data_IF_209092905296
#
_entry.id   IF_209092905296
#
_cell.length_a   1.000
_cell.length_b   1.000
_cell.length_c   1.000
_cell.angle_alpha   90.00
_cell.angle_beta   90.00
_cell.angle_gamma   90.00
#
_symmetry.space_group_name_H-M   'P 1'
#
loop_
_entity.id
_entity.type
_entity.pdbx_description
1 polymer ?
#
# COMPACT_ATOMS: atom_id res chain seq x y z
N UNK A 1 5.80 24.65 15.59
CA UNK A 1 6.54 24.45 14.26
C UNK A 1 7.03 22.39 13.89
N UNK A 2 6.37 21.90 13.86
CA UNK A 2 6.83 20.56 12.92
C UNK A 2 5.20 20.65 11.86
N UNK A 3 5.56 20.86 10.45
CA UNK A 3 4.90 20.18 9.83
C UNK A 3 4.65 18.85 9.66
N UNK A 4 3.93 17.85 9.90
CA UNK A 4 3.73 16.80 10.14
C UNK A 4 3.75 16.14 8.89
N UNK A 5 5.34 15.66 7.84
CA UNK A 5 5.49 15.01 6.76
C UNK A 5 4.11 13.52 6.84
N UNK A 6 2.88 13.99 6.79
CA UNK A 6 2.59 12.55 6.35
C UNK A 6 3.07 11.81 5.37
N UNK A 7 3.90 10.56 5.80
CA UNK A 7 4.70 10.04 5.05
C UNK A 7 3.76 9.24 3.63
N UNK A 8 4.02 9.45 2.61
CA UNK A 8 3.72 9.77 1.33
C UNK A 8 4.00 8.22 1.10
N UNK A 9 2.54 7.33 0.73
CA UNK A 9 2.75 6.20 0.26
C UNK A 9 3.69 5.63 -0.18
N UNK A 10 4.53 4.71 -0.18
CA UNK A 10 5.67 4.22 -1.06
C UNK A 10 5.06 3.70 -2.24
N UNK A 11 5.98 4.03 -3.46
CA UNK A 11 5.05 3.98 -4.78
C UNK A 11 6.16 2.00 -5.12
N UNK A 12 5.29 1.48 -4.40
CA UNK A 12 4.93 -0.27 -4.68
C UNK A 12 4.10 -0.53 -4.68
N UNK A 13 4.12 -1.70 -5.49
CA UNK A 13 3.18 -2.73 -6.33
C UNK A 13 2.17 -3.23 -5.21
N UNK A 14 0.54 -3.86 -5.42
CA UNK A 14 0.57 -4.29 -4.20
C UNK A 14 0.63 -5.67 -4.06
N UNK A 15 0.90 -6.49 -5.06
CA UNK A 15 1.54 -7.61 -4.99
C UNK A 15 2.86 -7.69 -4.02
N UNK A 16 3.72 -6.88 -4.42
CA UNK A 16 4.46 -6.73 -3.34
C UNK A 16 4.06 -6.61 -2.30
N UNK A 17 3.12 -6.16 -1.40
CA UNK A 17 2.72 -5.54 -0.08
C UNK A 17 1.82 -7.05 0.33
N UNK A 18 1.12 -7.55 -0.43
CA UNK A 18 0.77 -8.47 -0.20
C UNK A 18 1.16 -9.66 0.31
N UNK A 19 2.53 -9.65 -0.99
CA UNK A 19 3.86 -11.06 -1.09
C UNK A 19 4.00 -11.31 0.61
N UNK A 20 4.99 -9.62 1.00
CA UNK A 20 5.73 -9.89 2.23
C UNK A 20 4.79 -10.20 2.79
N UNK A 21 3.51 -9.99 3.49
CA UNK A 21 2.45 -10.23 4.30
C UNK A 21 2.13 -11.70 4.34
N UNK A 22 1.91 -12.78 3.63
CA UNK A 22 1.88 -14.05 3.07
C UNK A 22 3.16 -14.00 3.31
N UNK A 23 4.16 -14.05 3.42
CA UNK A 23 5.93 -14.51 3.11
C UNK A 23 6.18 -14.08 4.86
N UNK A 24 5.60 -13.96 5.53
CA UNK A 24 6.03 -13.48 7.03
C UNK A 24 4.87 -14.46 8.25
N UNK A 25 3.68 -14.26 7.50
CA UNK A 25 2.69 -15.09 7.79
C UNK A 25 3.30 -16.55 8.21
N UNK A 26 3.68 -17.22 6.53
CA UNK A 26 4.40 -18.34 6.54
C UNK A 26 5.78 -18.70 7.71
N UNK A 27 6.02 -17.57 7.95
CA UNK A 27 6.95 -17.89 8.82
C UNK A 27 6.87 -17.57 10.26
N UNK A 28 5.54 -17.58 11.05
CA UNK A 28 5.40 -17.43 12.11
C UNK A 28 4.98 -16.06 12.68
N UNK A 29 4.52 -15.06 11.52
CA UNK A 29 3.99 -13.80 11.49
C UNK A 29 4.46 -12.67 12.81
N UNK A 30 6.36 -13.30 12.84
CA UNK A 30 6.90 -11.93 13.69
C UNK A 30 8.65 -12.64 13.37
N UNK A 31 8.94 -11.46 12.61
CA UNK A 31 10.67 -11.34 12.12
C UNK A 31 11.73 -10.46 12.95
N UNK A 32 12.30 -10.66 13.55
CA UNK A 32 13.43 -9.61 13.42
C UNK A 32 13.71 -8.61 11.85
N UNK A 33 13.39 -7.64 12.16
CA UNK A 33 13.25 -6.62 11.04
C UNK A 33 15.07 -6.85 10.66
N UNK A 34 15.77 -7.02 11.09
CA UNK A 34 17.39 -6.73 10.65
C UNK A 34 18.02 -7.99 9.77
N UNK A 35 16.93 -8.84 9.82
CA UNK A 35 16.95 -10.13 9.15
C UNK A 35 16.37 -10.88 7.91
N UNK A 36 15.38 -9.35 7.69
CA UNK A 36 14.36 -9.38 6.74
C UNK A 36 14.91 -9.66 5.15
N UNK A 37 15.96 -8.79 4.92
CA UNK A 37 16.52 -8.88 3.64
C UNK A 37 17.68 -9.92 3.37
N UNK A 38 18.05 -10.79 4.02
CA UNK A 38 18.57 -11.99 4.16
C UNK A 38 17.60 -13.42 3.49
N UNK A 39 15.94 -13.02 3.96
CA UNK A 39 15.40 -13.99 4.00
C UNK A 39 14.17 -13.67 2.62
N UNK A 40 14.52 -12.36 1.86
CA UNK A 40 14.25 -12.16 1.03
C UNK A 40 14.46 -12.10 -0.55
N UNK A 41 14.48 -12.66 -1.64
CA UNK A 41 14.86 -12.05 -2.97
C UNK A 41 14.58 -11.41 -3.85
N UNK A 42 14.01 -10.10 -2.80
CA UNK A 42 13.75 -9.24 -3.14
C UNK A 42 15.10 -7.87 -2.96
N UNK A 43 15.08 -6.69 -3.80
CA UNK A 43 15.71 -6.13 -3.85
C UNK A 43 16.14 -5.29 -2.60
N UNK A 44 17.11 -5.38 -1.91
CA UNK A 44 17.74 -4.83 -0.60
C UNK A 44 16.94 -3.42 -0.19
N UNK A 45 16.68 -2.46 -1.93
CA UNK A 45 16.43 -1.25 -1.76
C UNK A 45 14.87 -1.25 -2.09
N UNK A 46 14.18 -2.11 -2.16
CA UNK A 46 13.07 -2.27 -2.50
C UNK A 46 11.95 -2.60 -1.13
N UNK A 47 12.58 -3.13 -0.46
CA UNK A 47 12.24 -3.86 0.74
C UNK A 47 11.77 -3.35 2.08
N UNK A 48 12.68 -1.73 2.52
CA UNK A 48 11.69 -0.90 2.97
C UNK A 48 10.89 -0.25 2.81
N UNK A 49 10.96 -0.16 1.61
CA UNK A 49 9.48 0.64 1.17
C UNK A 49 8.18 -0.14 0.97
N UNK A 50 7.83 -1.42 0.28
CA UNK A 50 7.51 -2.46 1.05
C UNK A 50 6.80 -2.77 2.70
N UNK A 51 7.59 -2.75 3.15
CA UNK A 51 6.80 -2.59 4.54
C UNK A 51 6.88 -1.37 5.25
N UNK A 52 7.14 -0.02 4.66
CA UNK A 52 6.17 1.17 5.12
C UNK A 52 5.34 1.11 4.55
N UNK A 53 4.87 0.77 3.22
CA UNK A 53 3.74 0.53 2.96
C UNK A 53 2.77 -0.50 3.55
N UNK A 54 2.97 -1.52 3.85
CA UNK A 54 1.95 -2.45 4.77
C UNK A 54 1.92 -1.80 6.39
N UNK A 55 2.85 -0.71 6.92
CA UNK A 55 2.39 -0.31 8.04
C UNK A 55 1.57 0.25 7.80
N UNK A 56 1.59 1.37 6.69
CA UNK A 56 0.56 2.76 6.60
C UNK A 56 -0.72 2.14 6.52
N UNK A 57 -0.79 0.99 5.91
CA UNK A 57 -2.35 0.41 5.89
C UNK A 57 -2.48 -0.51 7.06
N UNK A 58 -1.81 -0.70 7.58
CA UNK A 58 -2.19 -1.63 9.08
C UNK A 58 -1.65 -2.79 9.03
N UNK A 59 -1.28 -3.41 7.77
CA UNK A 59 -1.16 -4.87 7.97
C UNK A 59 0.05 -5.25 8.33
N UNK A 60 0.94 -4.69 8.76
CA UNK A 60 1.79 -5.28 9.79
C UNK A 60 2.31 -3.78 10.77
N UNK A 61 3.11 -4.12 11.79
CA UNK A 61 3.40 -2.86 12.61
C UNK A 61 4.88 -3.49 12.83
N UNK A 62 5.56 -2.50 13.18
CA UNK A 62 7.13 -2.69 14.02
C UNK A 62 6.46 -2.30 15.45
N UNK A 63 7.46 -3.46 16.23
CA UNK A 63 7.62 -3.14 17.96
C UNK A 63 8.84 -3.77 18.03
N UNK A 64 9.56 -3.33 19.02
CA UNK A 64 11.22 -3.34 19.63
C UNK A 64 11.95 -4.30 18.35
N UNK A 65 11.92 -3.33 17.20
CA UNK A 65 12.54 -4.11 16.06
C UNK A 65 12.43 -5.64 15.34
N UNK A 66 10.97 -5.65 16.05
CA UNK A 66 10.35 -6.89 15.31
C UNK A 66 9.47 -6.24 14.30
N UNK A 67 9.08 -6.99 13.18
CA UNK A 67 8.24 -6.67 11.83
C UNK A 67 7.04 -7.79 12.73
N UNK A 68 5.81 -7.63 12.71
CA UNK A 68 4.50 -8.45 13.43
C UNK A 68 3.72 -8.21 12.38
N UNK A 69 2.93 -9.25 11.77
CA UNK A 69 1.67 -9.23 11.24
C UNK A 69 1.10 -9.15 12.08
N UNK A 70 -0.35 -8.03 11.85
CA UNK A 70 -1.59 -7.72 12.04
C UNK A 70 -2.43 -8.99 12.33
N UNK A 71 -3.64 -8.50 13.34
CA UNK A 71 -4.61 -9.95 13.09
C UNK A 71 -5.48 -9.36 11.28
N UNK A 72 -5.36 -8.15 11.11
CA UNK A 72 -5.88 -8.10 9.66
C UNK A 72 -5.20 -8.24 8.59
N UNK A 73 -3.93 -8.13 8.77
CA UNK A 73 -2.97 -9.09 7.76
C UNK A 73 -2.62 -10.87 7.68
N UNK A 74 -2.74 -11.23 8.96
CA UNK A 74 -3.62 -12.65 8.85
C UNK A 74 -4.56 -13.09 7.93
N UNK A 75 -5.80 -11.78 8.44
CA UNK A 75 -6.96 -12.52 7.49
C UNK A 75 -6.70 -12.33 5.76
N UNK A 76 -5.73 -11.52 5.52
CA UNK A 76 -5.89 -11.56 4.06
C UNK A 76 -5.04 -12.44 3.38
N UNK A 77 -4.33 -13.80 4.46
CA UNK A 77 -4.26 -14.43 3.32
C UNK A 77 -4.86 -15.81 3.27
N UNK A 78 -6.08 -15.91 3.96
CA UNK A 78 -7.17 -16.72 4.25
C UNK A 78 -8.40 -16.18 3.43
N UNK A 79 -8.30 -14.70 3.30
CA UNK A 79 -9.70 -14.27 2.39
C UNK A 79 -9.72 -14.87 1.07
N UNK A 80 -10.84 -14.86 0.55
CA UNK A 80 -11.28 -15.09 -1.31
C UNK A 80 -10.92 -13.93 -1.58
N UNK A 81 -10.99 -13.25 -2.90
CA UNK A 81 -10.98 -12.95 -3.49
C UNK A 81 -11.63 -11.18 -3.31
N UNK A 82 -12.97 -11.86 -3.13
CA UNK A 82 -14.03 -10.70 -2.91
C UNK A 82 -13.84 -9.90 -1.40
N UNK A 83 -13.63 -10.57 -0.51
CA UNK A 83 -13.26 -10.40 1.09
C UNK A 83 -11.98 -9.58 0.87
N UNK A 84 -10.48 -10.05 -0.08
CA UNK A 84 -9.25 -9.29 0.02
C UNK A 84 -10.32 -7.73 -0.50
N UNK A 85 -10.76 -7.69 -1.76
CA UNK A 85 -11.02 -6.32 -2.16
C UNK A 85 -11.73 -5.99 -0.95
N UNK A 86 -12.51 -6.05 -0.56
CA UNK A 86 -13.19 -4.97 0.82
C UNK A 86 -12.28 -4.93 1.75
N UNK A 87 -12.03 -6.08 2.21
CA UNK A 87 -10.77 -5.69 3.26
C UNK A 87 -9.67 -4.32 2.80
N UNK A 88 -9.28 -4.57 1.70
CA UNK A 88 -8.05 -3.45 1.39
C UNK A 88 -8.79 -2.30 0.83
N UNK A 89 -9.85 -2.15 0.57
CA UNK A 89 -10.73 -0.82 0.50
C UNK A 89 -10.68 -0.17 1.65
N UNK A 90 -11.45 -1.05 2.91
CA UNK A 90 -11.70 -0.50 3.86
C UNK A 90 -10.02 0.31 4.83
N UNK A 91 -8.95 -0.60 4.61
CA UNK A 91 -7.77 -0.19 4.93
C UNK A 91 -6.87 1.06 4.18
N UNK A 92 -6.87 1.31 2.94
CA UNK A 92 -6.19 2.25 1.95
C UNK A 92 -7.01 3.33 2.51
N UNK A 93 -8.47 3.78 2.26
CA UNK A 93 -9.22 4.79 2.08
C UNK A 93 -8.52 6.20 3.29
N UNK A 94 -7.83 5.40 4.21
CA UNK A 94 -7.46 6.53 5.45
C UNK A 94 -5.89 6.51 5.18
N UNK A 95 -5.41 6.39 4.33
CA UNK A 95 -4.27 6.42 3.75
C UNK A 95 -3.92 7.78 2.25
N UNK A 96 -3.27 8.60 2.70
CA UNK A 96 -2.96 9.55 1.62
C UNK A 96 -2.11 8.84 0.28
N UNK A 97 -2.15 8.95 -0.68
CA UNK A 97 -3.13 9.52 -1.67
C UNK A 97 -4.47 8.97 -1.74
N UNK A 98 -4.92 8.11 -1.36
CA UNK A 98 -5.82 7.13 -1.65
C UNK A 98 -7.24 7.78 -0.90
N UNK A 99 -7.40 8.28 0.13
CA UNK A 99 -7.98 9.33 0.40
C UNK A 99 -8.55 10.02 -0.49
N UNK A 100 -7.58 11.41 -0.69
CA UNK A 100 -8.25 12.16 -1.91
C UNK A 100 -8.54 11.83 -3.17
N UNK A 101 -8.11 10.60 -3.89
CA UNK A 101 -8.17 10.45 -5.10
C UNK A 101 -9.99 9.49 -4.40
N UNK A 102 -10.45 8.78 -3.57
CA UNK A 102 -11.59 7.89 -3.41
C UNK A 102 -12.20 8.69 -3.03
N UNK A 103 -12.41 10.02 -2.57
CA UNK A 103 -12.90 10.97 -2.41
C UNK A 103 -13.30 11.75 -3.54
N UNK A 104 -12.56 11.64 -4.72
CA UNK A 104 -12.89 12.68 -5.82
C UNK A 104 -13.23 11.27 -7.17
N UNK A 105 -13.29 10.51 -6.96
CA UNK A 105 -13.89 9.73 -7.44
C UNK A 105 -15.39 9.94 -7.94
N UNK A 106 -15.47 9.59 -9.36
CA UNK A 106 -17.34 9.42 -9.59
C UNK A 106 -17.91 8.08 -10.34
N UNK A 107 -18.47 7.34 -9.57
CA UNK A 107 -19.06 6.07 -10.33
C UNK A 107 -17.59 5.20 -10.50
N UNK A 108 -17.01 5.30 -9.06
CA UNK A 108 -15.87 4.13 -9.04
C UNK A 108 -14.92 4.73 -10.46
N UNK A 109 -15.14 5.94 -10.78
CA UNK A 109 -14.47 6.33 -11.83
C UNK A 109 -13.15 7.77 -11.76
N UNK A 110 -11.88 7.81 -11.87
CA UNK A 110 -11.37 8.64 -12.14
C UNK A 110 -10.39 9.10 -13.04
N UNK A 111 -10.44 10.69 -13.73
CA UNK A 111 -10.11 10.79 -14.72
C UNK A 111 -8.29 11.28 -14.74
N UNK A 112 -7.82 11.03 -15.59
CA UNK A 112 -6.14 10.49 -14.73
C UNK A 112 -5.61 11.68 -15.01
N UNK A 113 -6.16 13.38 -15.74
CA UNK A 113 -5.53 14.43 -15.13
C UNK A 113 -5.85 14.98 -14.06
N UNK A 114 -7.15 14.50 -13.35
CA UNK A 114 -7.50 14.42 -11.54
C UNK A 114 -6.33 13.60 -11.12
N UNK A 115 -6.50 12.54 -11.12
CA UNK A 115 -5.56 11.80 -10.34
C UNK A 115 -4.21 12.54 -10.54
N UNK A 116 -3.47 13.01 -11.40
CA UNK A 116 -1.92 13.51 -11.83
C UNK A 116 -2.27 14.99 -10.55
N UNK A 117 -3.18 15.65 -10.68
CA UNK A 117 -3.27 16.51 -9.77
C UNK A 117 -3.36 16.35 -8.74
N UNK A 118 -4.15 15.44 -8.01
CA UNK A 118 -3.80 14.70 -6.51
C UNK A 118 -2.35 14.52 -6.34
N UNK A 119 -1.39 13.56 -7.16
CA UNK A 119 -0.56 13.05 -6.64
C UNK A 119 0.67 14.19 -6.40
N UNK A 120 0.24 15.14 -7.25
CA UNK A 120 1.32 16.47 -7.38
C UNK A 120 0.95 17.00 -6.06
N UNK A 121 -0.03 17.02 -5.75
CA UNK A 121 -0.69 17.76 -4.27
C UNK A 121 0.06 17.02 -3.36
N UNK A 122 0.41 15.88 -3.73
CA UNK A 122 0.44 14.79 -2.37
C UNK A 122 1.96 14.48 -2.25
N UNK A 123 3.08 15.56 -3.11
CA UNK A 123 4.22 15.27 -3.13
C UNK A 123 4.91 14.36 -3.98
N UNK A 124 4.42 13.64 -4.91
CA UNK A 124 4.88 12.90 -6.20
C UNK A 124 5.57 13.47 -6.92
N UNK A 125 7.05 13.34 -7.16
CA UNK A 125 8.08 13.79 -7.53
C UNK A 125 7.82 13.14 -9.24
N UNK A 126 8.06 11.32 -9.54
CA UNK A 126 7.47 11.13 -10.51
C UNK A 126 6.11 10.16 -10.52
N UNK A 127 5.52 11.41 -11.29
CA UNK A 127 4.17 11.08 -11.17
C UNK A 127 3.62 10.03 -12.34
N UNK A 128 4.77 9.99 -13.56
CA UNK A 128 4.35 8.86 -14.55
C UNK A 128 3.86 7.47 -13.92
N UNK A 129 5.63 7.37 -13.24
CA UNK A 129 5.41 6.22 -11.85
C UNK A 129 4.23 6.03 -11.26
N UNK A 130 4.27 7.00 -10.12
CA UNK A 130 3.02 7.07 -9.24
C UNK A 130 1.48 6.66 -9.87
N UNK A 131 1.04 7.09 -10.99
CA UNK A 131 0.31 7.10 -11.93
C UNK A 131 -0.03 5.89 -12.44
N UNK A 132 1.02 4.92 -12.23
CA UNK A 132 1.09 3.46 -12.60
C UNK A 132 0.94 2.91 -11.79
N UNK A 133 1.60 3.15 -10.46
CA UNK A 133 1.66 2.13 -9.38
C UNK A 133 0.14 2.12 -8.86
N UNK A 134 -0.35 3.41 -8.04
CA UNK A 134 -1.61 3.67 -7.97
C UNK A 134 -2.78 3.25 -8.76
N UNK A 135 -2.98 3.29 -9.71
CA UNK A 135 -3.87 2.35 -10.70
C UNK A 135 -4.02 0.98 -10.27
N UNK A 136 -2.81 0.25 -10.30
CA UNK A 136 -3.26 -0.98 -9.57
C UNK A 136 -4.05 -0.98 -8.34
N UNK A 137 -3.70 -0.47 -7.50
CA UNK A 137 -4.51 -0.29 -6.27
C UNK A 137 -5.78 0.08 -6.49
N UNK A 138 -5.56 1.38 -7.14
CA UNK A 138 -7.07 1.64 -7.71
C UNK A 138 -7.74 0.50 -7.91
N UNK A 139 -7.40 -0.41 -8.77
CA UNK A 139 -7.96 -1.34 -9.88
C UNK A 139 -8.57 -2.35 -8.92
N UNK A 140 -7.50 -2.75 -7.56
CA UNK A 140 -8.08 -3.53 -6.53
C UNK A 140 -9.09 -3.50 -6.33
N UNK A 141 -9.52 -1.87 -5.66
CA UNK A 141 -10.12 -1.96 -5.23
C UNK A 141 -11.65 -1.11 -5.95
N UNK A 142 -11.69 -1.53 -7.58
CA UNK A 142 -13.09 -1.57 -8.59
C UNK A 142 -12.75 0.26 -9.05
N UNK A 143 -12.15 0.72 -8.91
CA UNK A 143 -11.90 2.02 -9.22
C UNK A 143 -10.96 2.72 -10.72
N UNK A 144 -11.43 2.82 -11.74
CA UNK A 144 -11.22 3.12 -13.10
C UNK A 144 -10.01 4.23 -13.11
N UNK A 145 -9.36 4.19 -13.80
CA UNK A 145 -8.42 5.31 -14.25
C UNK A 145 -8.93 5.32 -15.51
N UNK A 146 -9.85 6.75 -16.31
CA UNK A 146 -9.83 6.81 -17.27
C UNK A 146 -9.35 8.52 -18.02
N UNK A 147 -9.09 8.39 -19.74
CA UNK A 147 -8.46 9.02 -20.02
C UNK A 147 -9.96 9.43 -20.79
N UNK A 148 -10.44 11.07 -20.67
CA UNK A 148 -11.35 11.67 -21.19
C UNK A 148 -11.19 12.39 -22.48
#
# INVERSE_FOLDING_TARGET
MLNGFMDQFPLVYVDQVIGLVKYLNSIGGKVDSSRLDEMLDVDIDLLPHVIKAAEIIGLVKQSNGDLIVTEIGKKIEEAENKDMRIIMKKLIKNAEPFKDIISSAKKNQINIEKLREILEKNGYNNIDEAINVISQWLALIGINVIVE
#
